data_IF_670701522636
#
_entry.id   IF_670701522636
#
_cell.length_a   1.000
_cell.length_b   1.000
_cell.length_c   1.000
_cell.angle_alpha   90.00
_cell.angle_beta   90.00
_cell.angle_gamma   90.00
#
_symmetry.space_group_name_H-M   'P 1'
#
loop_
_entity.id
_entity.type
_entity.pdbx_description
1 polymer ?
#
# COMPACT_ATOMS: atom_id res chain seq x y z
N UNK A 1 10.64 26.12 -13.25
CA UNK A 1 10.57 26.97 -14.21
C UNK A 1 11.08 26.38 -15.94
N UNK A 2 10.48 25.88 -16.64
CA UNK A 2 10.11 25.82 -18.17
C UNK A 2 9.29 24.68 -18.24
N UNK A 3 8.50 24.53 -19.16
CA UNK A 3 7.02 24.22 -19.92
C UNK A 3 6.16 24.52 -19.07
N UNK A 4 5.83 26.12 -19.08
CA UNK A 4 4.53 26.95 -19.38
C UNK A 4 4.48 27.73 -20.43
N UNK A 5 4.51 27.17 -21.48
CA UNK A 5 4.81 27.96 -22.51
C UNK A 5 4.71 27.40 -24.29
N UNK A 6 3.82 26.62 -24.31
CA UNK A 6 3.83 26.39 -25.94
C UNK A 6 2.24 26.03 -25.70
N UNK A 7 0.87 26.98 -25.85
CA UNK A 7 -0.24 27.28 -26.10
C UNK A 7 -0.99 28.29 -26.12
N UNK A 8 -0.30 29.45 -26.63
CA UNK A 8 -0.66 30.09 -27.35
C UNK A 8 -0.18 31.06 -28.41
N UNK A 9 0.47 30.08 -29.84
CA UNK A 9 0.63 30.37 -30.50
C UNK A 9 0.47 29.36 -32.04
N UNK A 10 -1.18 29.81 -31.90
CA UNK A 10 -1.66 29.07 -33.93
C UNK A 10 -3.00 29.93 -33.66
N UNK A 11 -3.00 31.12 -33.67
CA UNK A 11 -4.24 32.18 -33.79
C UNK A 11 -4.24 32.81 -34.86
N UNK A 12 -3.32 32.50 -35.94
CA UNK A 12 -3.42 33.58 -37.20
C UNK A 12 -2.29 32.22 -38.47
N UNK A 13 -3.47 31.55 -39.58
CA UNK A 13 -4.05 32.63 -40.58
C UNK A 13 -4.95 31.69 -41.27
N UNK A 14 -6.07 32.30 -41.14
CA UNK A 14 -6.96 31.72 -42.32
C UNK A 14 -8.27 32.92 -42.68
N UNK A 15 -7.55 34.05 -42.85
CA UNK A 15 -8.56 35.10 -43.61
C UNK A 15 -7.90 34.75 -45.02
N UNK A 16 -9.07 34.94 -46.30
CA UNK A 16 -9.28 35.08 -47.63
C UNK A 16 -9.25 33.59 -48.16
N UNK A 17 -10.39 33.22 -48.50
CA UNK A 17 -10.81 32.43 -49.67
C UNK A 17 -12.31 32.24 -49.49
N UNK A 18 -13.07 32.90 -50.42
CA UNK A 18 -14.08 33.45 -50.81
C UNK A 18 -15.22 31.77 -50.81
N UNK A 19 -15.69 31.46 -50.13
CA UNK A 19 -17.41 30.45 -51.03
C UNK A 19 -17.16 28.84 -50.43
N UNK A 20 -17.35 29.08 -49.37
CA UNK A 20 -18.90 27.73 -48.88
C UNK A 20 -19.08 27.69 -47.32
N UNK A 21 -20.35 27.54 -47.16
CA UNK A 21 -20.73 27.78 -45.97
C UNK A 21 -19.99 27.01 -44.73
N UNK A 22 -20.68 27.56 -43.90
CA UNK A 22 -20.58 27.34 -42.00
C UNK A 22 -20.57 25.68 -42.24
N UNK A 23 -19.98 24.68 -41.68
CA UNK A 23 -20.58 23.55 -41.37
C UNK A 23 -21.43 23.33 -40.77
N UNK A 24 -22.56 22.43 -41.05
CA UNK A 24 -23.59 22.52 -39.57
C UNK A 24 -22.95 20.96 -38.99
N UNK A 25 -23.15 21.91 -37.80
CA UNK A 25 -23.44 21.16 -36.14
C UNK A 25 -22.81 19.77 -36.51
N UNK A 26 -23.66 18.72 -37.46
CA UNK A 26 -23.58 17.39 -37.77
C UNK A 26 -22.03 16.84 -38.46
N UNK A 27 -21.79 18.00 -39.22
CA UNK A 27 -20.50 17.58 -39.53
C UNK A 27 -19.29 18.47 -39.35
N UNK A 28 -19.12 18.91 -38.06
CA UNK A 28 -18.04 19.27 -37.19
C UNK A 28 -17.68 18.03 -36.16
N UNK A 29 -19.35 17.76 -36.14
CA UNK A 29 -18.94 16.41 -35.20
C UNK A 29 -18.68 15.35 -35.69
N UNK A 30 -18.91 15.22 -37.08
CA UNK A 30 -18.07 13.77 -37.73
C UNK A 30 -16.30 14.22 -38.07
N UNK A 31 -15.78 15.11 -38.28
CA UNK A 31 -15.11 15.52 -38.69
C UNK A 31 -13.81 15.55 -37.49
N UNK A 32 -14.61 15.62 -36.33
CA UNK A 32 -14.08 14.85 -34.19
C UNK A 32 -14.04 14.20 -34.41
N UNK A 33 -14.97 13.11 -34.69
CA UNK A 33 -15.23 11.78 -34.28
C UNK A 33 -13.80 10.84 -35.55
N UNK A 34 -13.74 11.36 -36.81
CA UNK A 34 -12.88 10.99 -37.67
C UNK A 34 -11.23 10.91 -37.43
N UNK A 35 -11.27 12.34 -36.44
CA UNK A 35 -10.05 13.08 -35.56
C UNK A 35 -9.52 11.99 -34.68
N UNK A 36 -10.78 11.38 -34.15
CA UNK A 36 -10.09 10.38 -32.89
C UNK A 36 -10.48 8.89 -33.30
N UNK A 37 -10.66 8.26 -34.00
CA UNK A 37 -10.57 7.28 -34.89
C UNK A 37 -9.22 6.99 -35.88
N UNK A 38 -8.65 7.78 -35.99
CA UNK A 38 -6.99 7.96 -36.91
C UNK A 38 -6.19 7.99 -35.90
N UNK A 39 -6.46 8.23 -34.23
CA UNK A 39 -5.34 8.38 -33.74
C UNK A 39 -5.45 6.85 -32.93
N UNK A 40 -4.01 6.26 -32.93
CA UNK A 40 -3.96 5.04 -32.15
C UNK A 40 -3.66 5.22 -30.76
N UNK A 41 -4.13 6.15 -30.03
CA UNK A 41 -3.28 6.86 -28.90
C UNK A 41 -4.44 7.36 -27.89
N UNK A 42 -6.02 6.81 -28.55
CA UNK A 42 -7.17 7.32 -27.68
C UNK A 42 -7.88 5.99 -26.86
N UNK A 43 -6.59 4.71 -26.67
CA UNK A 43 -7.32 3.83 -25.81
C UNK A 43 -6.55 3.81 -25.00
N UNK A 44 -6.05 5.25 -23.82
CA UNK A 44 -5.29 5.23 -22.53
C UNK A 44 -6.19 6.05 -21.41
N UNK A 45 -7.49 6.51 -21.86
CA UNK A 45 -8.57 7.14 -21.00
C UNK A 45 -9.46 6.06 -20.25
N UNK A 46 -9.32 4.42 -20.06
CA UNK A 46 -10.82 3.88 -19.32
C UNK A 46 -9.66 3.14 -18.93
N UNK A 47 -8.64 3.22 -18.37
CA UNK A 47 -8.20 1.95 -17.57
C UNK A 47 -8.42 2.13 -16.00
N UNK A 48 -9.33 1.54 -15.07
CA UNK A 48 -9.65 1.67 -13.72
C UNK A 48 -8.02 1.24 -12.91
N UNK A 49 -8.18 2.42 -11.70
CA UNK A 49 -6.83 2.47 -11.00
C UNK A 49 -5.49 2.22 -11.02
N UNK A 50 -4.91 3.47 -11.11
CA UNK A 50 -3.67 3.43 -10.49
C UNK A 50 -2.73 2.41 -9.86
N UNK A 51 -2.62 1.71 -10.40
CA UNK A 51 -1.24 0.30 -10.06
C UNK A 51 -0.67 1.20 -9.07
N UNK A 52 -0.42 1.09 -7.90
CA UNK A 52 0.96 1.83 -7.18
C UNK A 52 2.21 1.41 -7.58
N UNK A 53 3.03 1.49 -8.30
CA UNK A 53 4.33 0.73 -8.86
C UNK A 53 4.92 -0.07 -6.80
N UNK A 54 4.56 -0.92 -6.75
CA UNK A 54 5.06 -1.65 -5.61
C UNK A 54 6.48 -2.08 -6.87
N UNK A 55 7.78 -1.77 -5.89
CA UNK A 55 9.32 -2.26 -6.43
C UNK A 55 9.14 -3.53 -5.97
N UNK A 56 10.29 -4.64 -7.03
CA UNK A 56 10.70 -5.79 -6.44
C UNK A 56 11.27 -5.80 -4.80
N UNK A 57 12.50 -4.61 -5.04
CA UNK A 57 13.02 -4.29 -3.78
C UNK A 57 12.24 -4.29 -2.43
N UNK A 58 11.01 -3.77 -2.42
CA UNK A 58 10.27 -3.56 -1.74
C UNK A 58 9.63 -5.07 -1.08
N UNK A 59 8.76 -5.59 -2.37
CA UNK A 59 7.91 -6.49 -1.76
C UNK A 59 9.02 -7.90 -1.34
N UNK A 60 10.39 -7.82 -1.71
CA UNK A 60 11.17 -8.52 -1.25
C UNK A 60 11.94 -8.66 0.43
N UNK A 61 11.64 -7.18 0.34
CA UNK A 61 12.74 -6.76 1.43
C UNK A 61 10.88 -7.05 2.86
N UNK A 62 10.03 -6.45 2.62
CA UNK A 62 9.12 -7.08 3.62
C UNK A 62 9.30 -8.85 3.61
N UNK A 63 8.98 -9.53 2.43
CA UNK A 63 8.91 -11.13 2.65
C UNK A 63 10.31 -11.55 3.68
N UNK A 64 11.20 -10.87 2.99
CA UNK A 64 12.61 -11.27 3.60
C UNK A 64 12.66 -10.88 5.40
N UNK A 65 12.32 -10.10 5.56
CA UNK A 65 12.16 -9.56 7.00
C UNK A 65 11.54 -10.45 7.85
N UNK A 66 10.38 -10.39 7.40
CA UNK A 66 9.16 -11.38 7.87
C UNK A 66 9.79 -12.83 7.82
N UNK A 67 9.93 -13.55 7.13
CA UNK A 67 10.54 -14.58 7.01
C UNK A 67 11.64 -15.03 7.59
N UNK A 68 12.84 -14.01 8.08
CA UNK A 68 13.71 -14.25 8.95
C UNK A 68 13.11 -14.52 10.50
N UNK A 69 12.23 -13.91 10.45
CA UNK A 69 11.66 -13.84 12.09
C UNK A 69 11.04 -15.19 12.42
N UNK A 70 10.12 -15.64 10.91
CA UNK A 70 9.20 -16.56 11.32
C UNK A 70 9.93 -18.19 11.21
N UNK A 71 11.38 -17.59 10.25
CA UNK A 71 12.05 -19.15 10.99
C UNK A 71 12.81 -19.18 11.85
N UNK A 72 12.56 -18.73 12.36
CA UNK A 72 13.14 -18.43 14.09
C UNK A 72 11.85 -19.08 15.30
N UNK A 73 10.61 -19.15 14.87
CA UNK A 73 9.56 -19.67 15.84
C UNK A 73 8.95 -20.98 14.80
N UNK A 74 9.35 -21.69 14.20
CA UNK A 74 9.03 -22.42 13.00
C UNK A 74 7.50 -22.54 12.43
N UNK A 75 7.75 -21.01 11.85
CA UNK A 75 6.63 -20.51 10.95
C UNK A 75 6.80 -20.58 9.62
N UNK A 76 5.93 -21.30 8.92
CA UNK A 76 6.32 -21.42 7.44
C UNK A 76 6.26 -20.13 6.93
N UNK A 77 7.17 -19.89 6.13
CA UNK A 77 7.61 -18.58 5.21
C UNK A 77 6.20 -18.03 4.47
N UNK A 78 6.15 -16.54 4.67
CA UNK A 78 4.76 -15.89 4.02
C UNK A 78 5.21 -15.32 2.51
N UNK A 79 4.54 -15.32 1.85
CA UNK A 79 4.74 -14.45 0.75
C UNK A 79 4.13 -13.01 0.10
N UNK A 80 4.58 -12.15 -0.38
CA UNK A 80 3.55 -10.65 -0.62
C UNK A 80 2.47 -11.49 -1.64
N UNK A 81 1.69 -10.07 -1.09
CA UNK A 81 0.21 -9.82 -1.35
C UNK A 81 -0.16 -8.72 -2.48
N UNK A 82 -0.39 -8.70 -3.60
CA UNK A 82 -1.01 -7.69 -4.21
C UNK A 82 -2.39 -7.48 -4.07
N UNK A 83 -3.31 -8.51 -3.71
CA UNK A 83 -4.55 -8.12 -3.45
C UNK A 83 -4.74 -7.64 -1.74
N UNK A 84 -3.87 -7.47 -0.79
CA UNK A 84 -4.06 -7.17 0.00
C UNK A 84 -3.39 -5.30 -0.07
N UNK A 85 -2.05 -5.25 -0.77
CA UNK A 85 -1.27 -3.72 -0.79
C UNK A 85 -2.40 -2.68 -1.42
N UNK A 86 -3.51 -2.41 -2.36
CA UNK A 86 -4.23 -0.91 -2.27
C UNK A 86 -4.47 -0.98 -0.90
N UNK A 87 -5.66 -2.06 -0.68
CA UNK A 87 -5.88 -1.44 0.53
C UNK A 87 -5.11 -0.95 1.92
N UNK A 88 -4.02 -1.68 2.09
CA UNK A 88 -2.85 -1.47 3.17
C UNK A 88 -2.09 -0.04 2.67
N UNK A 89 -2.22 0.22 2.21
CA UNK A 89 -1.38 1.53 1.39
C UNK A 89 -2.67 2.76 1.61
N UNK A 90 -3.62 2.64 1.04
CA UNK A 90 -5.03 3.09 1.53
C UNK A 90 -4.94 3.56 2.64
N UNK A 91 -4.59 2.68 3.72
CA UNK A 91 -5.21 2.81 5.27
C UNK A 91 -3.80 3.46 5.55
N UNK A 92 -2.10 3.21 5.30
CA UNK A 92 -1.10 3.82 6.17
C UNK A 92 -1.39 5.19 5.45
N UNK A 93 -1.29 5.55 4.49
CA UNK A 93 -1.60 7.34 3.90
C UNK A 93 -3.02 8.08 4.53
N UNK A 94 -3.80 7.37 5.45
CA UNK A 94 -4.46 7.88 6.17
C UNK A 94 -3.90 8.95 7.16
N UNK A 95 -2.67 8.43 7.89
CA UNK A 95 -1.99 8.70 9.11
C UNK A 95 -2.79 8.89 9.86
N UNK A 96 -3.55 8.38 10.42
CA UNK A 96 -4.14 7.70 11.85
C UNK A 96 -4.22 7.07 12.50
N UNK A 97 -3.15 6.71 13.83
CA UNK A 97 -2.68 5.77 14.51
C UNK A 97 -3.90 4.92 14.73
N UNK A 98 -4.54 3.92 14.38
CA UNK A 98 -5.58 3.10 14.81
C UNK A 98 -5.70 1.75 13.41
N UNK A 99 -6.08 0.94 14.19
CA UNK A 99 -6.48 -0.51 13.85
C UNK A 99 -7.75 0.06 12.49
N UNK A 100 -7.57 -0.71 11.04
CA UNK A 100 -8.61 -0.67 10.55
C UNK A 100 -9.85 -1.71 10.64
N UNK A 101 -11.00 -1.21 10.55
CA UNK A 101 -12.02 -2.68 10.94
C UNK A 101 -11.95 -3.77 10.91
N UNK A 102 -11.08 -3.94 9.54
CA UNK A 102 -10.63 -5.06 8.55
C UNK A 102 -12.16 -5.83 8.25
N UNK A 103 -12.83 -6.41 9.26
CA UNK A 103 -13.92 -7.05 8.90
C UNK A 103 -13.91 -8.97 8.93
N UNK A 104 -12.72 -8.68 10.03
CA UNK A 104 -11.49 -10.13 9.64
C UNK A 104 -11.40 -10.57 8.43
N UNK A 105 -10.87 -9.67 7.65
CA UNK A 105 -10.57 -10.12 6.59
C UNK A 105 -9.20 -10.54 6.29
N UNK A 106 -8.52 -9.82 7.17
CA UNK A 106 -7.09 -10.13 7.62
C UNK A 106 -6.61 -9.56 8.81
N UNK A 107 -5.44 -9.83 9.22
CA UNK A 107 -4.66 -9.66 10.23
C UNK A 107 -3.94 -8.35 10.58
N UNK A 108 -3.54 -7.71 11.12
CA UNK A 108 -2.84 -6.39 10.69
C UNK A 108 -2.31 -5.54 11.68
N UNK A 109 -0.93 -5.22 11.50
CA UNK A 109 -0.04 -4.49 12.67
C UNK A 109 0.05 -3.37 12.06
N UNK A 110 0.78 -2.36 12.78
CA UNK A 110 0.77 -0.96 12.82
C UNK A 110 2.28 -0.74 13.83
N UNK A 111 2.62 -0.14 13.08
CA UNK A 111 4.25 0.80 13.78
C UNK A 111 4.05 2.42 13.00
N UNK A 112 4.60 3.29 14.42
CA UNK A 112 5.06 4.53 13.78
C UNK A 112 5.83 5.05 14.66
N UNK A 113 7.04 6.08 13.89
CA UNK A 113 7.80 6.51 14.54
C UNK A 113 8.42 8.31 13.57
N UNK A 114 9.14 8.36 14.80
CA UNK A 114 9.71 10.33 14.35
C UNK A 114 11.18 9.85 14.18
N UNK A 115 11.84 10.92 13.20
CA UNK A 115 13.12 10.34 13.04
C UNK A 115 13.46 11.15 11.74
N UNK A 116 14.96 11.34 11.57
CA UNK A 116 15.36 11.79 9.77
C UNK A 116 16.64 11.17 9.88
N UNK A 117 16.55 9.85 9.16
CA UNK A 117 15.53 9.56 8.59
C UNK A 117 14.45 9.17 9.28
N UNK A 118 13.59 8.38 9.22
CA UNK A 118 12.31 8.24 10.08
C UNK A 118 12.60 6.51 10.02
N UNK A 119 12.06 5.97 10.76
CA UNK A 119 12.46 4.04 10.99
C UNK A 119 11.44 3.69 9.71
N UNK A 120 11.94 2.22 9.35
CA UNK A 120 11.53 1.53 8.41
C UNK A 120 11.09 0.51 8.42
N UNK A 121 11.19 -0.67 7.38
CA UNK A 121 10.32 -1.71 7.74
C UNK A 121 10.68 -2.42 9.06
N UNK A 122 12.05 -2.66 8.49
CA UNK A 122 12.94 -3.38 9.78
C UNK A 122 13.13 -3.08 10.94
N UNK A 123 12.78 -1.62 11.27
CA UNK A 123 12.86 -1.19 12.71
C UNK A 123 11.52 -1.69 13.19
N UNK A 124 10.60 -1.52 12.67
CA UNK A 124 8.89 -1.75 13.17
C UNK A 124 8.47 -2.84 12.77
N UNK A 125 9.14 -4.06 11.86
CA UNK A 125 8.96 -5.50 12.33
C UNK A 125 9.82 -5.91 13.49
N UNK A 126 11.04 -5.29 13.62
CA UNK A 126 11.73 -5.60 15.35
C UNK A 126 11.07 -5.16 16.35
N UNK A 127 10.30 -3.80 16.13
CA UNK A 127 9.51 -3.23 17.58
C UNK A 127 8.46 -4.85 17.79
N UNK A 128 7.94 -4.66 16.90
CA UNK A 128 6.93 -6.12 16.91
C UNK A 128 7.30 -7.20 17.10
N UNK A 129 8.12 -7.67 17.12
CA UNK A 129 9.17 -9.03 17.39
C UNK A 129 9.64 -8.60 18.31
N UNK A 130 10.01 -7.80 19.00
CA UNK A 130 11.10 -7.45 20.37
C UNK A 130 9.82 -7.91 22.12
N UNK A 131 8.34 -7.96 21.36
CA UNK A 131 6.95 -8.22 22.24
C UNK A 131 7.44 -9.80 22.51
N UNK A 132 7.94 -10.48 22.07
CA UNK A 132 8.41 -11.64 22.34
C UNK A 132 8.70 -12.20 23.68
N UNK A 133 9.50 -11.55 24.15
CA UNK A 133 9.77 -11.22 25.39
C UNK A 133 8.53 -11.48 26.42
N UNK A 134 7.38 -10.74 26.16
CA UNK A 134 6.69 -10.67 26.69
C UNK A 134 5.51 -11.50 26.98
N UNK A 135 5.88 -12.77 26.16
CA UNK A 135 4.77 -13.57 25.59
C UNK A 135 4.38 -14.85 26.68
N UNK A 136 3.58 -15.05 26.97
CA UNK A 136 3.17 -16.15 28.13
C UNK A 136 3.33 -17.63 27.51
N UNK A 137 3.84 -18.07 27.50
CA UNK A 137 4.74 -19.70 26.91
C UNK A 137 3.04 -20.61 27.80
N UNK A 138 3.33 -20.46 28.93
CA UNK A 138 2.16 -21.36 29.76
C UNK A 138 0.58 -21.12 29.89
N UNK A 139 0.51 -19.86 29.35
CA UNK A 139 -0.82 -19.17 28.99
C UNK A 139 -0.95 -18.45 27.85
N UNK A 140 -1.27 -19.48 27.10
CA UNK A 140 -0.62 -19.07 25.41
C UNK A 140 -2.22 -18.48 24.82
N UNK A 141 -1.70 -17.22 24.55
CA UNK A 141 -3.43 -16.13 23.97
C UNK A 141 -2.84 -15.01 23.42
N UNK A 142 -4.02 -14.03 23.22
CA UNK A 142 -3.76 -12.59 23.16
C UNK A 142 -3.69 -11.88 24.40
N UNK A 143 -2.55 -10.77 24.33
CA UNK A 143 -2.29 -9.58 25.02
C UNK A 143 -2.46 -8.43 24.41
N UNK A 144 -2.39 -7.43 24.75
CA UNK A 144 -1.83 -5.99 24.50
C UNK A 144 -0.75 -5.85 23.99
N UNK A 145 0.57 -6.86 24.49
CA UNK A 145 1.15 -6.50 24.37
C UNK A 145 2.91 -7.34 23.55
N UNK A 146 1.60 -8.23 23.62
CA UNK A 146 2.42 -9.35 22.68
C UNK A 146 1.32 -9.38 20.56
N UNK A 147 0.54 -8.86 20.68
CA UNK A 147 -0.65 -9.27 19.72
C UNK A 147 0.39 -8.95 18.07
N UNK A 148 1.01 -8.20 18.23
CA UNK A 148 1.82 -7.80 16.73
C UNK A 148 3.23 -8.98 16.58
N UNK A 149 3.67 -9.39 17.78
CA UNK A 149 4.55 -10.60 17.73
C UNK A 149 3.88 -11.75 17.24
N UNK A 150 2.60 -12.37 17.93
CA UNK A 150 2.33 -13.31 17.52
C UNK A 150 1.53 -13.51 16.07
N UNK A 151 0.71 -12.04 15.58
CA UNK A 151 0.43 -11.97 14.01
C UNK A 151 1.47 -12.37 13.06
N UNK A 152 3.00 -11.75 13.41
CA UNK A 152 4.47 -11.89 12.86
C UNK A 152 4.47 -13.50 12.39
N UNK A 153 4.48 -14.04 13.79
CA UNK A 153 4.90 -15.48 13.94
C UNK A 153 3.67 -15.98 13.67
N UNK A 154 1.94 -15.84 13.34
CA UNK A 154 1.23 -16.76 12.87
C UNK A 154 1.10 -17.89 12.11
N UNK A 155 1.73 -19.17 12.41
CA UNK A 155 1.86 -20.53 11.20
C UNK A 155 1.04 -20.13 10.11
N UNK A 156 -0.20 -19.78 10.56
CA UNK A 156 -1.75 -20.19 9.10
C UNK A 156 -1.24 -19.01 8.57
N UNK A 157 -0.85 -17.91 9.09
CA UNK A 157 -0.68 -16.69 7.86
C UNK A 157 0.24 -16.93 6.66
N UNK A 158 -0.23 -16.91 5.52
CA UNK A 158 0.19 -17.24 4.02
C UNK A 158 0.78 -15.87 3.30
N UNK A 159 0.14 -15.05 3.42
CA UNK A 159 0.15 -13.91 2.58
C UNK A 159 0.56 -12.44 3.41
N UNK A 160 1.80 -11.57 3.34
CA UNK A 160 1.58 -10.37 4.20
C UNK A 160 1.50 -9.20 3.08
N UNK A 161 1.37 -8.40 3.00
CA UNK A 161 1.19 -7.16 2.63
C UNK A 161 1.65 -5.39 3.40
N UNK A 162 3.12 -4.67 3.19
CA UNK A 162 2.99 -4.09 4.18
C UNK A 162 2.91 -2.34 3.15
N UNK A 163 2.67 -1.52 4.02
CA UNK A 163 2.96 -0.15 3.05
C UNK A 163 3.68 1.48 4.49
N UNK A 164 4.33 1.67 3.72
CA UNK A 164 4.99 2.82 4.32
C UNK A 164 4.76 4.36 4.20
N UNK A 165 4.06 4.92 4.81
CA UNK A 165 3.73 6.40 4.43
C UNK A 165 4.35 7.36 5.18
N UNK A 166 4.58 8.75 4.74
CA UNK A 166 5.17 9.99 5.02
C UNK A 166 4.12 10.18 5.71
N UNK A 167 4.29 10.64 7.16
CA UNK A 167 3.06 11.35 7.87
C UNK A 167 3.91 12.67 8.38
N UNK A 168 2.73 13.83 7.66
CA UNK A 168 2.96 15.24 8.24
C UNK A 168 2.69 15.66 10.20
N UNK A 169 3.74 16.34 10.49
CA UNK A 169 4.02 17.03 11.69
C UNK A 169 2.15 17.40 12.30
N UNK A 170 1.80 16.97 13.37
CA UNK A 170 0.44 16.57 13.71
C UNK A 170 -0.72 15.79 13.56
N UNK A 171 -0.33 14.72 12.62
CA UNK A 171 -1.23 13.67 12.19
C UNK A 171 -0.98 12.48 13.54
N UNK A 172 -0.03 12.09 13.51
CA UNK A 172 0.36 10.80 14.79
C UNK A 172 0.97 11.36 15.54
N UNK A 173 2.01 11.99 15.28
CA UNK A 173 3.23 12.77 15.96
C UNK A 173 3.37 14.36 16.05
N UNK A 174 3.68 15.18 16.99
CA UNK A 174 3.60 16.66 16.79
C UNK A 174 4.65 16.98 15.45
N UNK A 175 6.05 15.63 15.27
CA UNK A 175 6.81 16.27 14.16
C UNK A 175 6.29 15.17 13.01
N UNK A 176 7.12 15.43 11.77
CA UNK A 176 6.99 14.18 11.06
C UNK A 176 7.41 13.14 11.31
N UNK A 177 6.87 11.73 10.85
CA UNK A 177 6.73 10.70 11.27
C UNK A 177 6.54 9.19 9.57
N UNK A 178 7.08 8.28 9.85
CA UNK A 178 7.08 7.22 9.05
C UNK A 178 5.78 6.71 10.23
N UNK A 179 4.81 6.00 8.90
CA UNK A 179 3.88 5.10 9.20
C UNK A 179 3.99 3.76 8.37
N UNK A 180 3.84 2.68 9.23
CA UNK A 180 4.11 1.43 8.96
C UNK A 180 2.59 0.80 8.88
N UNK A 181 2.29 0.10 8.10
CA UNK A 181 1.31 -0.84 7.76
C UNK A 181 1.13 -2.19 7.36
N UNK A 182 1.18 -3.33 8.20
CA UNK A 182 1.57 -4.86 7.52
C UNK A 182 0.06 -5.60 7.85
N UNK A 183 -0.76 -6.06 6.54
CA UNK A 183 -1.35 -6.98 6.78
C UNK A 183 -1.35 -8.26 6.31
N UNK A 184 -1.82 -9.40 6.72
CA UNK A 184 -1.97 -10.62 6.89
C UNK A 184 -3.17 -11.79 6.17
N UNK A 185 -2.88 -12.64 5.55
CA UNK A 185 -3.87 -13.61 5.31
C UNK A 185 -3.63 -14.75 5.47
N UNK A 186 -4.26 -15.63 5.85
CA UNK A 186 -5.24 -15.44 6.82
C UNK A 186 -5.14 -14.73 8.01
N UNK A 187 -5.82 -14.00 8.37
CA UNK A 187 -5.51 -13.63 9.83
C UNK A 187 -4.89 -14.27 10.69
N UNK A 188 -4.00 -13.68 12.01
CA UNK A 188 -3.73 -14.76 13.22
C UNK A 188 -4.79 -14.16 13.79
N UNK A 189 -3.81 -14.38 15.35
CA UNK A 189 -4.97 -13.84 16.71
C UNK A 189 -5.95 -14.17 17.13
N UNK A 190 -6.44 -15.36 16.35
CA UNK A 190 -7.78 -16.03 16.05
C UNK A 190 -7.65 -16.86 17.99
N UNK A 191 -8.45 -16.24 18.69
CA UNK A 191 -8.62 -16.52 19.88
C UNK A 191 -8.82 -18.21 19.92
N UNK A 192 -8.16 -18.77 20.99
CA UNK A 192 -7.84 -20.34 21.15
C UNK A 192 -7.26 -20.92 20.28
N UNK A 193 -6.68 -20.32 19.35
CA UNK A 193 -5.91 -21.21 17.93
C UNK A 193 -4.34 -20.26 18.30
N UNK A 194 -3.67 -19.82 19.52
CA UNK A 194 -2.78 -19.69 19.52
C UNK A 194 -1.39 -21.10 19.81
N UNK A 195 -1.76 -21.91 20.88
CA UNK A 195 -0.80 -23.18 20.53
C UNK A 195 -0.37 -23.82 19.49
N UNK A 196 -1.27 -23.88 18.76
CA UNK A 196 -0.60 -24.30 17.30
C UNK A 196 -0.19 -23.38 16.63
N UNK A 197 -0.39 -22.55 16.75
CA UNK A 197 -0.03 -20.88 15.52
C UNK A 197 1.51 -20.55 15.95
N UNK A 198 1.59 -20.43 17.44
CA UNK A 198 2.97 -19.15 17.85
C UNK A 198 3.92 -20.51 18.32
N UNK A 199 4.84 -20.69 17.83
CA UNK A 199 6.12 -21.66 17.95
C UNK A 199 6.70 -21.40 18.81
N UNK A 200 7.66 -21.69 19.53
CA UNK A 200 8.40 -21.65 20.44
C UNK A 200 10.07 -21.36 19.41
N UNK A 201 10.84 -20.47 20.11
CA UNK A 201 12.05 -19.96 19.53
C UNK A 201 12.89 -21.23 18.99
N UNK A 202 13.80 -21.44 18.03
CA UNK A 202 14.87 -22.45 17.94
C UNK A 202 15.79 -21.85 17.86
#
# INVERSE_FOLDING_TARGET
MTKLLTLVSLCAFASTALGSALPTVPEAIQAVINMVESSSDATELLSPSSEVNVTDAWTNEVVSVHNSYRAQYRAPAVTWSNDLYPGTLAWARQCEFHHSSGQGKYGENLFAGTGNPGPGLAQGVKSWMDEASKYDWNHPGFSSGTGHFTQVVWKNSKQVACALADCRGGTIFPQASKYLVCRYAPAGNVQGQYPQNVGRHV
#
